data_IF_704354940165
#
_entry.id   IF_704354940165
#
_cell.length_a   1.000
_cell.length_b   1.000
_cell.length_c   1.000
_cell.angle_alpha   90.00
_cell.angle_beta   90.00
_cell.angle_gamma   90.00
#
_symmetry.space_group_name_H-M   'P 1'
#
loop_
_entity.id
_entity.type
_entity.pdbx_description
1 polymer ?
#
# COMPACT_ATOMS: atom_id res chain seq x y z
N UNK A 1 -2.63 23.13 0.80
CA UNK A 1 -2.65 21.63 -0.41
C UNK A 1 -2.22 20.83 0.14
N UNK A 2 -2.09 19.46 -0.49
CA UNK A 2 -1.52 18.15 -0.57
C UNK A 2 0.48 18.14 0.18
N UNK A 3 1.05 19.51 0.04
CA UNK A 3 2.11 19.09 -0.14
C UNK A 3 3.30 19.14 1.11
N UNK A 4 1.60 19.07 3.02
CA UNK A 4 2.04 18.53 4.29
C UNK A 4 2.04 16.60 3.77
N UNK A 5 1.73 15.89 3.14
CA UNK A 5 2.30 14.92 2.77
C UNK A 5 3.78 14.61 2.54
N UNK A 6 4.36 15.45 1.72
CA UNK A 6 5.39 15.19 1.01
C UNK A 6 6.38 16.16 1.80
N UNK A 7 6.26 16.74 2.54
CA UNK A 7 6.92 17.27 3.77
C UNK A 7 7.80 16.27 4.68
N UNK A 8 9.51 16.68 4.18
CA UNK A 8 10.17 15.67 4.54
C UNK A 8 10.56 16.00 6.55
N UNK A 9 10.67 17.16 6.79
CA UNK A 9 10.69 17.49 8.18
C UNK A 9 9.23 17.34 9.09
N UNK A 10 8.34 18.25 8.46
CA UNK A 10 7.31 18.14 9.16
C UNK A 10 6.02 17.85 8.68
N UNK A 11 6.40 16.86 7.97
CA UNK A 11 4.95 16.30 6.91
C UNK A 11 4.48 14.82 7.72
N UNK A 12 3.14 14.50 7.43
CA UNK A 12 2.75 13.57 8.35
C UNK A 12 3.27 11.92 7.80
N UNK A 13 4.15 12.18 6.48
CA UNK A 13 5.05 11.18 5.86
C UNK A 13 6.37 11.03 6.57
N UNK A 14 7.20 12.22 7.43
CA UNK A 14 8.59 11.98 7.76
C UNK A 14 8.54 10.75 9.01
N UNK A 15 9.76 10.57 9.35
CA UNK A 15 10.64 9.59 10.13
C UNK A 15 9.66 9.70 11.45
N UNK A 16 9.24 8.24 11.68
CA UNK A 16 8.05 8.25 12.68
C UNK A 16 9.22 7.35 14.06
N UNK A 17 8.75 7.66 15.36
CA UNK A 17 10.07 7.42 16.45
C UNK A 17 9.30 6.06 17.15
N UNK A 18 8.60 5.38 16.45
CA UNK A 18 8.46 3.69 16.57
C UNK A 18 7.06 3.17 15.77
N UNK A 19 6.40 1.80 16.11
CA UNK A 19 5.56 1.23 15.08
C UNK A 19 4.37 1.89 15.36
N UNK A 20 3.54 2.28 16.50
CA UNK A 20 2.74 2.91 16.87
C UNK A 20 2.45 4.09 16.44
N UNK A 21 3.46 4.98 16.44
CA UNK A 21 3.34 6.51 15.90
C UNK A 21 3.49 6.44 14.02
N UNK A 22 4.44 5.47 13.75
CA UNK A 22 4.12 5.16 12.21
C UNK A 22 2.29 4.31 11.95
N UNK A 23 1.68 3.85 12.86
CA UNK A 23 0.06 3.59 12.26
C UNK A 23 -0.61 4.61 12.27
N UNK A 24 -0.68 5.62 13.82
CA UNK A 24 -1.40 6.62 14.42
C UNK A 24 -1.35 8.14 13.59
N UNK A 25 0.06 8.26 13.22
CA UNK A 25 0.87 9.62 13.02
C UNK A 25 1.56 9.39 11.49
N UNK A 26 1.37 8.14 11.15
CA UNK A 26 1.69 8.63 9.40
C UNK A 26 0.46 8.20 9.04
N UNK A 27 0.17 6.62 8.95
CA UNK A 27 -1.07 6.12 8.18
C UNK A 27 -2.33 6.86 8.47
N UNK A 28 -2.99 7.08 9.60
CA UNK A 28 -4.41 7.24 10.03
C UNK A 28 -4.35 8.44 9.89
N UNK A 29 -2.78 9.17 10.04
CA UNK A 29 -3.23 10.55 10.17
C UNK A 29 -3.05 11.36 8.70
N UNK A 30 -2.46 10.67 7.54
CA UNK A 30 -2.65 10.89 6.44
C UNK A 30 -3.37 10.81 5.89
N UNK A 31 -4.24 9.68 5.86
CA UNK A 31 -5.73 9.70 5.33
C UNK A 31 -6.83 10.61 5.78
N UNK A 32 -6.50 11.20 7.44
CA UNK A 32 -6.99 12.16 7.87
C UNK A 32 -6.55 13.68 7.09
N UNK A 33 -5.25 13.80 6.83
CA UNK A 33 -5.34 14.88 6.17
C UNK A 33 -5.60 15.44 4.67
N UNK A 34 -5.68 14.10 4.05
CA UNK A 34 -6.20 13.93 2.88
C UNK A 34 -8.14 14.40 2.68
N UNK A 35 -8.50 13.70 3.63
CA UNK A 35 -10.24 14.07 3.90
C UNK A 35 -9.79 15.43 4.55
N UNK A 36 -9.47 15.93 5.34
CA UNK A 36 -9.70 17.08 5.94
C UNK A 36 -9.60 18.37 4.74
N UNK A 37 -8.56 17.97 3.82
CA UNK A 37 -8.25 18.88 2.74
C UNK A 37 -9.66 18.83 1.54
N UNK A 38 -10.84 18.20 1.91
CA UNK A 38 -11.59 18.02 1.24
C UNK A 38 -11.64 17.30 -0.32
N UNK A 39 -10.12 16.55 0.14
CA UNK A 39 -9.81 15.53 -1.25
C UNK A 39 -10.83 13.73 -0.28
N UNK A 40 -10.50 13.10 -1.52
CA UNK A 40 -11.35 11.75 -1.17
C UNK A 40 -10.22 10.56 -1.27
N UNK A 41 -10.28 9.38 -0.96
CA UNK A 41 -9.05 8.10 -0.79
C UNK A 41 -10.43 7.54 -1.79
N UNK A 42 -9.75 6.90 -2.79
CA UNK A 42 -10.01 5.62 -3.78
C UNK A 42 -9.28 4.77 -3.40
N UNK A 43 -10.15 3.22 -3.64
CA UNK A 43 -9.47 1.96 -3.39
C UNK A 43 -9.62 1.32 -5.00
N UNK A 44 -8.01 0.63 -4.46
CA UNK A 44 -8.06 -0.05 -6.08
C UNK A 44 -8.52 -1.31 -6.13
N UNK A 45 -9.27 -1.61 -4.42
CA UNK A 45 -10.30 -2.93 -4.93
C UNK A 45 -11.70 -2.81 -4.98
N UNK A 46 -12.11 -3.71 -5.99
CA UNK A 46 -13.01 -3.46 -6.49
C UNK A 46 -14.53 -3.19 -5.80
N UNK A 47 -14.42 -4.25 -4.59
CA UNK A 47 -15.70 -3.83 -3.11
C UNK A 47 -15.66 -2.53 -3.00
N UNK A 48 -14.64 -2.18 -2.59
CA UNK A 48 -14.62 -0.29 -1.98
C UNK A 48 -14.25 0.51 -3.15
N UNK A 49 -14.73 0.49 -4.29
CA UNK A 49 -14.60 1.47 -5.66
C UNK A 49 -15.85 2.33 -5.39
N UNK A 50 -15.34 3.93 -5.52
CA UNK A 50 -16.98 5.06 -4.90
C UNK A 50 -17.19 5.20 -3.72
N UNK A 51 -16.26 4.29 -2.63
CA UNK A 51 -16.83 4.33 -1.41
C UNK A 51 -16.15 5.53 -1.00
N UNK A 52 -17.29 6.33 0.00
CA UNK A 52 -16.88 7.43 0.82
C UNK A 52 -16.45 7.31 1.96
N UNK A 53 -15.60 7.46 2.43
CA UNK A 53 -14.85 6.87 3.78
C UNK A 53 -14.98 7.84 5.20
N UNK A 54 -15.62 9.19 4.70
CA UNK A 54 -16.50 10.25 5.72
C UNK A 54 -17.79 9.60 6.45
N UNK A 55 -18.24 8.56 5.47
CA UNK A 55 -19.85 8.23 5.65
C UNK A 55 -19.39 6.94 6.81
N UNK A 56 -20.39 7.05 8.19
CA UNK A 56 -19.94 5.95 9.04
C UNK A 56 -20.74 4.75 8.63
N UNK A 57 -21.50 4.40 7.59
CA UNK A 57 -21.99 3.56 7.02
C UNK A 57 -20.82 2.86 6.40
N UNK A 58 -19.95 3.31 6.26
CA UNK A 58 -18.95 2.68 5.25
C UNK A 58 -17.78 2.05 6.55
N UNK A 59 -17.80 2.47 7.69
CA UNK A 59 -16.58 1.97 8.53
C UNK A 59 -16.11 0.37 8.63
N UNK A 60 -17.62 -0.13 8.65
CA UNK A 60 -17.70 -2.05 8.56
C UNK A 60 -17.28 -2.38 7.79
N UNK A 61 -16.28 -2.12 6.55
CA UNK A 61 -15.11 -2.87 5.71
C UNK A 61 -15.08 -3.98 5.87
N UNK A 62 -14.30 -4.40 6.72
CA UNK A 62 -13.68 -5.91 7.19
C UNK A 62 -13.28 -6.31 8.16
N UNK A 63 -14.69 -6.43 9.33
CA UNK A 63 -14.23 -6.64 10.63
C UNK A 63 -13.09 -6.71 11.44
N UNK A 64 -11.98 -5.34 10.84
CA UNK A 64 -10.73 -4.91 11.62
C UNK A 64 -9.80 -6.14 11.03
N UNK A 65 -9.80 -7.02 10.14
CA UNK A 65 -8.96 -7.51 10.04
C UNK A 65 -8.03 -7.39 8.72
N UNK A 66 -6.50 -7.40 8.65
CA UNK A 66 -5.93 -7.09 7.74
C UNK A 66 -6.33 -7.97 6.06
N UNK A 67 -6.21 -7.59 4.92
CA UNK A 67 -6.96 -7.90 3.71
C UNK A 67 -5.74 -8.85 3.37
N UNK A 68 -4.47 -9.35 4.18
CA UNK A 68 -3.32 -9.61 3.49
C UNK A 68 -3.57 -10.88 4.11
N UNK A 69 -3.55 -11.27 5.78
CA UNK A 69 -3.76 -12.22 6.14
C UNK A 69 -4.59 -13.33 6.23
N UNK A 70 -5.65 -13.27 5.79
CA UNK A 70 -6.85 -13.98 5.48
C UNK A 70 -7.28 -14.28 4.05
N UNK A 71 -6.59 -15.22 3.63
CA UNK A 71 -7.20 -15.82 2.07
C UNK A 71 -8.73 -16.25 1.99
N UNK A 72 -9.03 -15.29 1.33
CA UNK A 72 -11.28 -15.39 0.92
C UNK A 72 -11.40 -14.20 2.37
N UNK A 73 -10.63 -14.17 3.04
CA UNK A 73 -11.65 -12.90 3.53
C UNK A 73 -12.31 -11.48 3.65
N UNK A 74 -11.90 -11.40 1.84
CA UNK A 74 -12.54 -10.47 0.79
C UNK A 74 -13.70 -11.03 -0.14
N UNK A 75 -15.03 -11.44 0.26
CA UNK A 75 -15.35 -12.11 -0.28
C UNK A 75 -15.27 -13.31 -1.66
N UNK A 76 -13.95 -13.99 -1.16
CA UNK A 76 -13.24 -15.08 -2.07
C UNK A 76 -12.52 -14.32 -2.91
N UNK A 77 -12.00 -13.02 -2.72
CA UNK A 77 -11.20 -12.64 -3.92
C UNK A 77 -9.76 -12.40 -3.21
N UNK A 78 -8.80 -13.09 -3.98
CA UNK A 78 -7.48 -12.66 -3.84
C UNK A 78 -6.80 -11.04 -4.29
N UNK A 79 -6.30 -10.58 -3.05
CA UNK A 79 -5.81 -9.17 -3.34
C UNK A 79 -4.39 -9.15 -4.44
N UNK A 80 -3.99 -10.96 -5.00
CA UNK A 80 -2.28 -10.94 -5.66
C UNK A 80 -2.80 -11.20 -6.92
N UNK A 81 -2.19 -10.67 -8.09
CA UNK A 81 -1.59 -9.73 -8.06
C UNK A 81 -1.76 -8.55 -8.37
N UNK A 82 -2.75 -8.01 -8.78
CA UNK A 82 -3.20 -7.01 -8.96
C UNK A 82 -3.84 -5.48 -8.06
N UNK A 83 -4.16 -6.10 -6.72
CA UNK A 83 -4.64 -5.04 -5.65
C UNK A 83 -3.20 -4.49 -5.13
N UNK A 84 -2.34 -4.80 -4.95
CA UNK A 84 -1.43 -4.45 -3.99
C UNK A 84 -0.41 -3.89 -4.38
N UNK A 85 -0.06 -2.43 -4.67
CA UNK A 85 0.54 -1.80 -4.99
C UNK A 85 2.25 -1.21 -4.39
N UNK A 86 1.73 -1.35 -2.64
CA UNK A 86 2.81 -1.29 -1.78
C UNK A 86 2.68 -2.24 -0.57
N UNK A 87 3.46 -3.13 -0.33
CA UNK A 87 3.94 -3.94 0.90
C UNK A 87 4.76 -3.11 1.75
N UNK A 88 4.29 -2.79 2.89
CA UNK A 88 5.05 -2.28 4.10
C UNK A 88 6.05 -3.15 4.23
N UNK A 89 7.51 -2.93 4.19
CA UNK A 89 8.31 -3.70 4.93
C UNK A 89 9.17 -2.82 6.06
N UNK A 90 9.39 -3.61 6.76
CA UNK A 90 10.15 -3.50 7.75
C UNK A 90 10.95 -4.88 8.57
N UNK A 91 12.01 -5.34 7.39
CA UNK A 91 12.42 -6.43 7.86
C UNK A 91 14.03 -7.03 7.82
N UNK A 92 15.00 -7.63 8.69
CA UNK A 92 16.17 -7.81 8.51
C UNK A 92 16.16 -9.48 8.00
N UNK A 93 16.48 -10.14 7.04
CA UNK A 93 16.75 -11.20 6.73
C UNK A 93 16.73 -12.35 7.89
N UNK A 94 16.40 -13.66 8.00
CA UNK A 94 15.05 -14.75 7.06
C UNK A 94 14.50 -13.93 6.46
N UNK A 95 13.30 -13.76 5.67
CA UNK A 95 11.86 -13.38 5.21
C UNK A 95 10.85 -13.76 6.12
N UNK A 96 9.70 -12.92 6.48
CA UNK A 96 9.14 -13.60 7.92
C UNK A 96 7.73 -13.78 7.34
N UNK A 97 7.31 -13.63 6.21
CA UNK A 97 5.94 -14.10 5.32
C UNK A 97 6.32 -14.39 3.81
N UNK A 98 4.90 -15.05 2.89
CA UNK A 98 5.04 -14.92 1.54
C UNK A 98 5.15 -14.26 1.01
N UNK A 99 4.27 -13.25 1.45
CA UNK A 99 4.13 -11.80 1.03
C UNK A 99 5.84 -10.97 0.17
N UNK A 100 6.82 -11.41 1.36
CA UNK A 100 7.87 -11.02 1.18
C UNK A 100 8.72 -11.61 -0.04
N UNK A 101 8.32 -13.22 -0.09
CA UNK A 101 8.92 -13.93 -0.94
C UNK A 101 8.37 -13.59 -1.95
N UNK A 102 7.25 -12.88 -2.72
CA UNK A 102 6.80 -12.88 -3.62
C UNK A 102 7.25 -11.48 -4.53
N UNK A 103 7.49 -10.28 -3.47
CA UNK A 103 7.84 -8.93 -4.02
C UNK A 103 9.30 -9.45 -4.52
N UNK A 104 10.20 -10.37 -4.20
CA UNK A 104 11.71 -10.51 -4.14
C UNK A 104 11.82 -11.15 -5.40
N UNK A 105 10.49 -12.47 -6.11
CA UNK A 105 10.52 -12.78 -7.35
C UNK A 105 9.86 -11.71 -8.57
N UNK A 106 8.87 -10.89 -8.26
CA UNK A 106 8.88 -9.69 -8.51
C UNK A 106 9.73 -8.59 -8.90
N UNK A 107 10.42 -8.15 -7.83
CA UNK A 107 11.67 -7.66 -8.06
C UNK A 107 12.70 -7.93 -9.23
N UNK A 108 13.10 -9.18 -9.27
CA UNK A 108 14.29 -10.44 -10.03
C UNK A 108 13.36 -10.06 -11.70
N UNK A 109 11.87 -10.61 -11.32
CA UNK A 109 11.63 -10.89 -13.08
C UNK A 109 11.25 -9.21 -13.80
N UNK A 110 11.48 -8.05 -13.19
CA UNK A 110 11.71 -7.04 -13.76
C UNK A 110 12.75 -6.32 -13.57
N UNK A 111 13.48 -6.84 -13.36
CA UNK A 111 14.91 -6.65 -13.45
C UNK A 111 15.51 -7.15 -14.68
N UNK A 112 15.42 -8.61 -14.46
CA UNK A 112 15.18 -9.25 -16.11
C UNK A 112 14.06 -8.73 -17.09
N UNK A 113 13.36 -8.34 -17.18
CA UNK A 113 12.48 -7.39 -18.66
C UNK A 113 13.40 -6.30 -18.60
N UNK A 114 13.96 -5.76 -17.76
CA UNK A 114 15.01 -4.52 -17.91
C UNK A 114 16.10 -4.76 -18.69
N UNK A 115 16.90 -5.70 -18.58
CA UNK A 115 17.82 -6.26 -19.17
C UNK A 115 17.31 -6.60 -20.83
N UNK A 116 16.53 -7.65 -20.94
CA UNK A 116 16.23 -7.84 -22.79
C UNK A 116 15.72 -6.75 -23.17
N UNK A 117 14.98 -5.65 -22.48
CA UNK A 117 14.60 -4.50 -23.50
C UNK A 117 15.54 -3.78 -23.54
N UNK A 118 16.96 -3.57 -22.80
CA UNK A 118 18.05 -3.36 -23.23
C UNK A 118 18.83 -4.08 -24.42
N UNK A 119 18.95 -5.25 -24.33
CA UNK A 119 19.63 -6.26 -25.39
C UNK A 119 18.71 -5.74 -26.61
N UNK A 120 17.70 -5.79 -26.67
CA UNK A 120 16.78 -5.44 -27.81
C UNK A 120 16.83 -3.86 -28.64
N UNK A 121 16.74 -2.84 -27.75
CA UNK A 121 17.94 -1.51 -28.08
C UNK A 121 18.85 -1.46 -28.74
N UNK A 122 19.94 -2.45 -28.51
CA UNK A 122 21.40 -2.40 -29.02
C UNK A 122 21.53 -3.44 -30.34
N UNK A 123 20.37 -3.85 -31.01
CA UNK A 123 20.00 -4.66 -32.21
C UNK A 123 19.57 -3.89 -33.20
N UNK A 124 19.43 -3.05 -33.16
CA UNK A 124 19.43 -2.04 -34.79
C UNK A 124 20.50 -1.09 -34.72
#
# INVERSE_FOLDING_TARGET
GLSILTDKKNGVLNCKKDYGDAVFNGEIGASQLILYANYQIASLQTKYQGWDFRKKENWGCNNRVSPIFVDHSFDGISHDPYELVFVKYKGLPPFDSDLERRALVYQKWLEEQSVEHKSRRFRL
#
